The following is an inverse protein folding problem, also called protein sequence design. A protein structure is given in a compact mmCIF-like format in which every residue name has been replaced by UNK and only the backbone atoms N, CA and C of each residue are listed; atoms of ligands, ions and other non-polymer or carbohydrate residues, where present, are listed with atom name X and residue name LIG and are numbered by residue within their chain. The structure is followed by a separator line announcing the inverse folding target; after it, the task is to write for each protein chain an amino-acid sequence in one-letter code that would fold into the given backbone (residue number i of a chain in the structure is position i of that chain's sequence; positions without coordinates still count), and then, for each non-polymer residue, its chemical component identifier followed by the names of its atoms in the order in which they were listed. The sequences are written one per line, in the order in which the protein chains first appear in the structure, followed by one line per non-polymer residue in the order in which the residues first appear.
data_IF_217469016568
#
_entry.id   IF_217469016568
#
_cell.length_a   1.000
_cell.length_b   1.000
_cell.length_c   1.000
_cell.angle_alpha   90.00
_cell.angle_beta   90.00
_cell.angle_gamma   90.00
#
_symmetry.space_group_name_H-M   'P 1'
#
loop_
_entity.id
_entity.type
_entity.pdbx_description
1 polymer ?
#
# COMPACT_ATOMS: atom_id res chain seq x y z
N UNK A 1 -3.57 -9.60 -36.48
CA UNK A 1 -2.08 -9.93 -36.11
C UNK A 1 -1.40 -8.80 -35.36
N UNK A 2 -1.63 -7.41 -35.85
CA UNK A 2 -0.61 -6.23 -35.12
C UNK A 2 -1.12 -6.24 -33.68
N UNK A 3 -2.40 -6.03 -33.64
CA UNK A 3 -3.28 -5.91 -32.23
C UNK A 3 -2.17 -7.15 -31.27
N UNK A 4 -2.13 -7.87 -31.01
CA UNK A 4 -1.56 -9.21 -30.60
C UNK A 4 0.09 -9.22 -30.37
N UNK A 5 0.53 -8.29 -31.38
CA UNK A 5 2.03 -7.93 -30.93
C UNK A 5 1.94 -6.84 -30.53
N UNK A 6 1.46 -5.96 -30.04
CA UNK A 6 1.19 -4.46 -29.75
C UNK A 6 0.87 -5.17 -28.06
N UNK A 7 -0.01 -6.15 -28.11
CA UNK A 7 -0.37 -6.19 -26.65
C UNK A 7 1.05 -7.35 -25.64
N UNK A 8 1.46 -7.94 -26.32
CA UNK A 8 3.11 -8.37 -25.80
C UNK A 8 3.40 -7.60 -25.46
N UNK A 9 3.86 -7.02 -26.31
CA UNK A 9 4.81 -5.29 -26.12
C UNK A 9 4.12 -4.43 -24.78
N UNK A 10 3.31 -4.21 -24.89
CA UNK A 10 2.59 -3.64 -23.54
C UNK A 10 2.83 -4.59 -22.52
N UNK A 11 2.84 -5.54 -22.41
CA UNK A 11 2.56 -6.22 -21.08
C UNK A 11 4.26 -6.79 -20.39
N UNK A 12 5.06 -6.51 -21.55
CA UNK A 12 6.51 -6.32 -21.48
C UNK A 12 6.79 -5.09 -20.49
N UNK A 13 6.50 -4.27 -21.10
CA UNK A 13 7.17 -2.89 -20.33
C UNK A 13 6.33 -2.82 -19.39
N UNK A 14 4.77 -3.29 -18.94
CA UNK A 14 3.75 -3.02 -17.67
C UNK A 14 5.00 -3.57 -16.57
N UNK A 15 5.40 -5.13 -17.03
CA UNK A 15 5.81 -6.60 -16.54
C UNK A 15 7.60 -5.69 -15.81
N UNK A 16 8.15 -5.00 -16.70
CA UNK A 16 9.52 -4.09 -16.31
C UNK A 16 9.50 -3.29 -15.08
N UNK A 17 8.49 -2.38 -15.67
CA UNK A 17 7.85 -1.11 -14.82
C UNK A 17 7.64 -1.35 -13.58
N UNK A 18 6.99 -2.26 -13.09
CA UNK A 18 6.69 -3.11 -11.85
C UNK A 18 8.03 -3.49 -10.86
N UNK A 19 9.16 -3.49 -11.46
CA UNK A 19 10.46 -3.62 -10.73
C UNK A 19 10.82 -2.30 -10.53
N UNK A 20 10.57 -1.30 -10.51
CA UNK A 20 11.33 -0.20 -10.53
C UNK A 20 11.85 0.13 -9.15
N UNK A 21 11.44 -0.75 -8.30
CA UNK A 21 12.50 -0.10 -6.91
C UNK A 21 13.10 -1.54 -6.73
N UNK A 22 14.07 -2.36 -7.08
CA UNK A 22 14.37 -3.38 -7.06
C UNK A 22 15.86 -3.04 -8.02
N UNK A 23 15.43 -2.63 -9.29
CA UNK A 23 16.81 -2.76 -10.24
C UNK A 23 17.46 -1.00 -9.82
N UNK A 24 16.50 -0.37 -10.32
CA UNK A 24 16.59 1.14 -10.21
C UNK A 24 16.39 1.96 -8.61
N UNK A 25 17.61 2.67 -8.07
CA UNK A 25 17.01 3.70 -7.14
C UNK A 25 15.71 4.35 -6.85
N UNK A 26 15.13 4.20 -6.27
CA UNK A 26 13.77 5.58 -6.62
C UNK A 26 13.93 6.27 -5.36
N UNK A 27 14.97 6.13 -4.57
CA UNK A 27 15.27 7.25 -3.17
C UNK A 27 16.15 7.90 -3.62
N UNK A 28 16.13 9.27 -2.82
CA UNK A 28 17.36 10.57 -3.66
C UNK A 28 18.66 9.64 -2.96
N UNK A 29 19.91 10.01 -3.50
CA UNK A 29 21.44 10.17 -3.42
C UNK A 29 21.85 10.47 -1.54
N UNK A 30 20.98 11.64 -1.39
CA UNK A 30 20.99 12.00 -0.03
C UNK A 30 20.76 11.27 1.06
N UNK A 31 21.38 10.74 1.81
CA UNK A 31 20.67 10.49 2.65
C UNK A 31 19.90 11.17 4.05
N UNK A 32 19.95 12.26 4.38
CA UNK A 32 19.34 12.72 5.45
C UNK A 32 17.55 13.28 4.48
N UNK A 33 17.57 13.05 2.93
CA UNK A 33 16.52 13.22 2.79
C UNK A 33 15.93 11.76 2.01
N UNK A 34 17.10 11.12 2.05
CA UNK A 34 16.56 9.28 1.86
C UNK A 34 15.84 8.79 3.24
N UNK A 35 16.36 8.99 3.94
CA UNK A 35 15.94 8.92 5.47
C UNK A 35 13.90 9.56 5.70
N UNK A 36 13.74 10.74 5.55
CA UNK A 36 12.64 11.36 5.45
C UNK A 36 11.49 10.73 4.93
N UNK A 37 12.12 10.43 3.23
CA UNK A 37 11.10 9.65 2.17
C UNK A 37 10.81 8.26 2.82
N UNK A 38 11.61 7.69 3.39
CA UNK A 38 11.56 6.40 4.00
C UNK A 38 10.54 6.37 5.22
N UNK A 39 10.64 7.10 6.00
CA UNK A 39 9.66 7.68 7.05
C UNK A 39 8.47 7.66 6.73
N UNK A 40 8.05 8.69 5.73
CA UNK A 40 6.64 8.82 5.19
C UNK A 40 6.43 8.04 4.37
N UNK A 41 7.03 6.68 3.66
CA UNK A 41 6.34 5.89 3.23
C UNK A 41 5.94 4.85 3.97
N UNK A 42 6.98 4.46 5.29
CA UNK A 42 6.54 3.78 6.11
C UNK A 42 5.42 3.75 7.18
N UNK A 43 5.11 5.61 7.46
CA UNK A 43 3.64 5.78 7.77
C UNK A 43 2.09 5.56 6.74
N UNK A 44 3.04 6.18 5.82
CA UNK A 44 1.63 5.82 4.97
C UNK A 44 1.40 4.48 4.83
N UNK A 45 2.38 3.40 4.79
CA UNK A 45 2.29 1.62 4.57
C UNK A 45 1.00 1.43 5.65
N UNK A 46 1.51 2.04 7.42
CA UNK A 46 0.49 2.01 8.43
C UNK A 46 -0.34 2.38 8.19
N UNK A 47 -0.57 3.48 7.86
CA UNK A 47 -1.80 4.06 7.57
C UNK A 47 -3.06 3.40 6.85
N UNK A 48 -2.15 2.54 5.58
CA UNK A 48 -3.10 2.07 4.21
C UNK A 48 -3.82 0.74 5.13
N UNK A 49 -2.71 0.32 6.37
CA UNK A 49 -3.33 -1.12 6.73
C UNK A 49 -4.79 -0.81 7.95
N UNK A 50 -4.48 0.56 8.27
CA UNK A 50 -5.26 0.67 9.24
C UNK A 50 -7.08 1.46 8.46
N UNK A 51 -6.64 1.82 7.06
CA UNK A 51 -7.77 2.35 6.41
C UNK A 51 -8.48 0.85 5.83
N UNK A 52 -7.98 -0.19 5.41
CA UNK A 52 -8.37 -1.20 4.54
C UNK A 52 -8.97 -2.23 5.78
N UNK A 53 -8.63 -2.32 6.59
CA UNK A 53 -9.70 -2.92 8.13
C UNK A 53 -10.97 -2.08 7.95
N UNK A 54 -11.07 -0.83 8.28
CA UNK A 54 -11.95 -0.26 7.69
C UNK A 54 -12.79 0.03 6.90
N UNK A 55 -12.82 0.08 5.50
CA UNK A 55 -12.59 0.12 4.06
C UNK A 55 -14.44 -1.09 4.22
N UNK A 56 -13.07 -2.58 4.46
CA UNK A 56 -13.90 -3.73 4.71
C UNK A 56 -14.64 -3.77 5.88
N UNK A 57 -14.90 -2.66 6.79
CA UNK A 57 -15.43 -3.02 8.00
C UNK A 57 -15.20 -3.96 8.67
N UNK A 58 -14.03 -4.61 8.83
CA UNK A 58 -13.71 -5.51 9.47
C UNK A 58 -13.26 -4.90 10.95
N UNK A 59 -13.71 -3.70 10.89
CA UNK A 59 -13.19 -3.11 12.96
C UNK A 59 -14.32 -2.62 13.24
N UNK A 60 -16.08 -2.96 12.66
CA UNK A 60 -17.14 -3.07 13.13
C UNK A 60 -16.97 -3.66 14.26
N UNK A 61 -17.70 -3.25 15.29
CA UNK A 61 -18.20 -4.20 16.27
C UNK A 61 -19.43 -5.33 16.11
N UNK A 62 -19.59 -6.18 16.03
CA UNK A 62 -20.34 -6.95 15.92
C UNK A 62 -21.30 -7.04 16.64
N UNK A 63 -22.83 -6.64 16.40
CA UNK A 63 -23.77 -6.26 17.03
C UNK A 63 -24.53 -7.48 18.07
N UNK A 64 -23.72 -8.42 17.96
CA UNK A 64 -24.34 -10.08 18.55
C UNK A 64 -23.03 -9.96 19.80
N UNK A 65 -22.19 -9.57 20.26
CA UNK A 65 -21.31 -9.51 20.96
C UNK A 65 -21.23 -8.02 21.60
N UNK A 66 -21.36 -7.87 22.96
CA UNK A 66 -20.84 -6.32 23.32
C UNK A 66 -19.88 -6.43 23.28
N UNK A 67 -18.86 -6.17 22.39
CA UNK A 67 -17.21 -5.29 22.25
C UNK A 67 -17.33 -3.79 22.76
N UNK A 68 -16.23 -4.24 23.86
CA UNK A 68 -16.13 -2.80 24.80
C UNK A 68 -15.38 -1.78 23.36
N UNK A 69 -16.08 -1.16 23.03
CA UNK A 69 -15.59 0.43 22.65
C UNK A 69 -15.17 1.60 22.65
N UNK A 70 -15.88 1.79 24.02
CA UNK A 70 -15.91 3.08 25.12
C UNK A 70 -15.76 2.96 26.61
N UNK A 71 -15.08 1.93 26.92
CA UNK A 71 -14.52 1.96 28.73
C UNK A 71 -15.73 2.01 29.49
N UNK A 72 -16.96 2.22 29.51
CA UNK A 72 -18.25 2.22 29.73
C UNK A 72 -18.26 0.57 30.65
N UNK A 73 -18.36 0.62 32.21
CA UNK A 73 -18.47 -0.85 32.58
C UNK A 73 -19.84 -0.87 33.01
N UNK A 74 -20.40 -2.07 33.23
CA UNK A 74 -21.95 -2.56 33.90
C UNK A 74 -21.63 -3.60 34.26
#
# INVERSE_FOLDING_TARGET
MAVMRMARWILLVVLFVSQSGCLLNIWSSDPDRRMRQMLTVSENLRMIEEEWERFWLIDQPSHLTPNRTHGGIQ
#
